data_IF_970579788067
#
_entry.id   IF_970579788067
#
_cell.length_a   1.000
_cell.length_b   1.000
_cell.length_c   1.000
_cell.angle_alpha   90.00
_cell.angle_beta   90.00
_cell.angle_gamma   90.00
#
_symmetry.space_group_name_H-M   'P 1'
#
loop_
_entity.id
_entity.type
_entity.pdbx_description
1 polymer ?
#
# COMPACT_ATOMS: atom_id res chain seq x y z
N UNK A 1 11.42 0.73 25.19
CA UNK A 1 11.29 0.41 24.04
C UNK A 1 11.56 1.43 22.90
N UNK A 2 12.47 1.49 21.89
CA UNK A 2 12.73 2.08 21.12
C UNK A 2 11.07 1.98 20.38
N UNK A 3 10.55 3.41 20.00
CA UNK A 3 9.95 3.86 18.79
C UNK A 3 10.75 3.60 17.76
N UNK A 4 9.63 2.69 16.38
CA UNK A 4 10.45 3.03 15.16
C UNK A 4 10.04 4.47 14.86
N UNK A 5 10.83 5.24 14.40
CA UNK A 5 10.44 6.47 13.30
C UNK A 5 9.92 6.51 12.05
N UNK A 6 8.87 6.74 11.99
CA UNK A 6 8.25 6.53 10.87
C UNK A 6 8.33 7.72 9.83
N UNK A 7 9.12 8.06 9.03
CA UNK A 7 9.56 9.53 7.99
C UNK A 7 8.19 9.35 6.78
N UNK A 8 7.74 10.85 6.57
CA UNK A 8 6.78 11.12 5.52
C UNK A 8 7.16 12.36 4.83
N UNK A 9 6.76 12.31 3.77
CA UNK A 9 6.51 13.72 2.97
C UNK A 9 5.53 14.26 2.28
N UNK A 10 5.14 15.74 2.65
CA UNK A 10 3.97 16.24 1.99
C UNK A 10 3.98 16.16 0.57
N UNK A 11 3.39 15.59 -0.17
CA UNK A 11 2.68 15.87 -1.58
C UNK A 11 2.37 16.73 -2.06
N UNK A 12 2.20 17.35 -3.29
CA UNK A 12 0.98 19.02 -3.48
C UNK A 12 -0.24 18.49 -3.28
N UNK A 13 -0.29 17.06 -3.54
CA UNK A 13 -1.91 17.01 -3.82
C UNK A 13 -2.51 16.69 -2.24
N UNK A 14 -1.94 16.98 -1.18
CA UNK A 14 -1.98 17.49 0.21
C UNK A 14 -2.53 15.64 0.57
N UNK A 15 -1.21 14.67 0.11
CA UNK A 15 -0.94 13.27 0.47
C UNK A 15 0.23 13.20 1.15
N UNK A 16 0.21 12.27 1.86
CA UNK A 16 1.28 12.45 3.38
C UNK A 16 2.06 10.92 2.64
N UNK A 17 3.56 10.78 1.90
CA UNK A 17 4.22 9.62 1.50
C UNK A 17 4.76 9.18 2.51
N UNK A 18 4.75 8.17 2.89
CA UNK A 18 5.58 7.18 4.06
C UNK A 18 6.55 6.67 3.01
N UNK A 19 7.86 7.17 3.52
CA UNK A 19 8.50 6.66 2.54
C UNK A 19 9.84 5.41 3.51
N UNK A 20 9.96 5.93 5.13
CA UNK A 20 10.96 5.48 6.04
C UNK A 20 10.08 4.83 6.95
N UNK A 21 10.45 3.74 7.90
CA UNK A 21 10.15 3.06 8.77
C UNK A 21 8.50 2.48 8.92
N UNK A 22 8.68 2.36 7.60
CA UNK A 22 7.74 0.64 6.91
C UNK A 22 8.31 0.15 6.07
N UNK A 23 7.78 -0.99 5.51
CA UNK A 23 8.21 -1.84 5.09
C UNK A 23 8.60 -1.58 3.56
N UNK A 24 7.29 -1.17 3.17
CA UNK A 24 7.29 -0.87 1.64
C UNK A 24 5.83 1.20 1.90
N UNK A 25 6.27 1.78 0.63
CA UNK A 25 6.22 3.04 0.66
C UNK A 25 4.55 2.70 0.65
N UNK A 26 3.65 3.83 1.77
CA UNK A 26 2.70 4.24 1.42
C UNK A 26 2.42 5.69 1.34
N UNK A 27 0.67 5.58 0.66
CA UNK A 27 0.45 6.79 0.49
C UNK A 27 -0.48 6.74 1.76
N UNK A 28 -1.08 8.52 2.32
CA UNK A 28 -2.47 8.73 2.85
C UNK A 28 -2.71 10.08 2.97
N UNK A 29 -4.19 10.18 2.77
CA UNK A 29 -4.70 11.26 1.58
C UNK A 29 -5.55 11.59 3.05
N UNK A 30 -6.08 12.68 3.36
CA UNK A 30 -6.56 13.44 4.70
C UNK A 30 -7.75 13.79 4.05
N UNK A 31 -9.33 13.43 4.14
CA UNK A 31 -10.57 13.59 3.67
C UNK A 31 -10.90 14.44 4.49
N UNK A 32 -11.16 15.89 4.87
CA UNK A 32 -11.51 16.42 6.30
C UNK A 32 -12.98 16.71 5.50
N UNK A 33 -13.39 16.69 4.70
CA UNK A 33 -15.09 16.67 4.57
C UNK A 33 -15.88 15.34 4.56
N UNK A 34 -15.31 14.59 4.06
CA UNK A 34 -16.01 13.53 4.62
C UNK A 34 -15.28 12.94 6.22
N UNK A 35 -14.36 13.31 6.68
CA UNK A 35 -14.03 12.80 7.76
C UNK A 35 -13.49 11.27 7.79
N UNK A 36 -12.20 10.99 6.64
CA UNK A 36 -11.95 9.76 6.80
C UNK A 36 -10.26 10.17 6.04
N UNK A 37 -9.53 8.71 6.17
CA UNK A 37 -8.36 8.51 5.98
C UNK A 37 -8.37 7.79 4.64
N UNK A 38 -7.60 7.99 3.42
CA UNK A 38 -7.64 6.84 2.36
C UNK A 38 -6.03 6.62 2.73
N UNK A 39 -5.92 5.38 2.59
CA UNK A 39 -4.90 4.87 2.77
C UNK A 39 -4.67 3.79 1.40
N UNK A 40 -3.36 4.30 0.83
CA UNK A 40 -2.97 3.43 -0.63
C UNK A 40 -1.56 2.98 -0.78
N UNK A 41 -1.47 1.59 -1.11
CA UNK A 41 0.10 1.22 -1.66
C UNK A 41 -0.01 1.12 -3.01
N UNK A 42 1.15 0.50 -3.59
CA UNK A 42 1.25 0.48 -5.15
C UNK A 42 2.65 -0.27 -5.28
N UNK A 43 2.36 -0.90 -5.89
CA UNK A 43 3.80 -2.00 -6.57
C UNK A 43 3.89 -2.44 -7.90
N UNK A 44 4.62 -1.13 -8.48
CA UNK A 44 5.01 -1.13 -9.85
C UNK A 44 5.32 -2.61 -10.34
N UNK A 45 4.96 -2.71 -11.91
CA UNK A 45 5.03 -4.09 -12.45
C UNK A 45 6.17 -3.38 -13.89
N UNK A 46 6.76 -4.72 -14.03
CA UNK A 46 7.60 -4.51 -15.58
C UNK A 46 6.99 -4.43 -16.36
N UNK A 47 7.12 -3.98 -17.43
CA UNK A 47 6.68 -3.53 -19.14
C UNK A 47 6.51 -5.25 -19.89
N UNK A 48 7.59 -6.01 -19.07
CA UNK A 48 7.49 -7.31 -19.70
C UNK A 48 7.03 -8.64 -18.99
N UNK A 49 6.10 -8.28 -18.39
CA UNK A 49 5.47 -8.82 -17.28
C UNK A 49 4.01 -9.28 -18.27
N UNK A 50 3.40 -10.72 -18.08
CA UNK A 50 2.60 -11.56 -18.54
C UNK A 50 1.69 -11.29 -18.10
N UNK A 51 0.08 -11.12 -18.26
CA UNK A 51 -1.37 -10.96 -17.70
C UNK A 51 -1.23 -12.53 -16.73
N UNK A 52 -0.87 -13.38 -16.99
CA UNK A 52 -1.17 -14.82 -16.55
C UNK A 52 -0.60 -14.53 -15.08
N UNK A 53 1.00 -14.06 -15.04
CA UNK A 53 2.28 -13.62 -13.88
C UNK A 53 1.25 -13.07 -13.12
N UNK A 54 0.99 -11.65 -13.64
CA UNK A 54 0.15 -10.77 -12.54
C UNK A 54 -0.78 -11.31 -11.70
N UNK A 55 -1.79 -12.27 -12.69
CA UNK A 55 -3.20 -12.63 -12.17
C UNK A 55 -2.54 -13.80 -11.07
N UNK A 56 -1.84 -14.38 -11.40
CA UNK A 56 -1.44 -15.32 -10.40
C UNK A 56 -0.47 -14.57 -8.97
N UNK A 57 0.26 -13.57 -9.06
CA UNK A 57 0.64 -12.43 -8.10
C UNK A 57 -0.96 -12.30 -7.11
N UNK A 58 -1.86 -11.41 -7.74
CA UNK A 58 -3.27 -11.00 -7.25
C UNK A 58 -3.85 -12.51 -6.40
N UNK A 59 -4.01 -13.34 -6.97
CA UNK A 59 -4.68 -14.59 -6.74
C UNK A 59 -3.69 -15.07 -5.43
N UNK A 60 -2.83 -15.22 -5.11
CA UNK A 60 -1.91 -15.87 -3.90
C UNK A 60 -1.92 -14.69 -3.08
N UNK A 61 -1.79 -13.23 -3.13
CA UNK A 61 -2.29 -12.22 -2.11
C UNK A 61 -3.30 -12.41 -1.78
N UNK A 62 -4.84 -12.76 -2.61
CA UNK A 62 -5.58 -12.34 -1.86
C UNK A 62 -6.68 -13.03 -1.22
N UNK A 63 -5.89 -14.33 -1.19
CA UNK A 63 -6.27 -15.99 -0.48
C UNK A 63 -5.72 -15.68 0.70
N UNK A 64 -4.66 -14.94 1.13
CA UNK A 64 -4.54 -14.76 2.80
C UNK A 64 -5.51 -14.10 3.65
N UNK A 65 -5.10 -14.72 4.09
CA UNK A 65 -6.28 -14.03 5.49
C UNK A 65 -5.53 -12.94 6.26
N UNK A 66 -5.14 -11.80 5.43
CA UNK A 66 -4.87 -10.48 5.58
C UNK A 66 -5.35 -9.33 5.35
N UNK A 67 -5.05 -8.29 5.63
CA UNK A 67 -6.11 -6.85 5.26
C UNK A 67 -5.76 -6.38 3.55
N UNK A 68 -4.69 -6.76 3.30
CA UNK A 68 -4.23 -6.34 1.65
C UNK A 68 -5.08 -7.12 0.42
N UNK A 69 -6.02 -6.63 -0.16
CA UNK A 69 -6.55 -7.21 -1.04
C UNK A 69 -6.58 -6.11 -2.77
N UNK A 70 -5.08 -7.10 -3.25
CA UNK A 70 -4.87 -6.27 -4.65
C UNK A 70 -5.16 -6.12 -5.37
N UNK A 71 -5.16 -5.32 -6.46
CA UNK A 71 -5.80 -5.04 -7.61
C UNK A 71 -5.04 -4.20 -8.89
N UNK A 72 -5.41 -4.34 -10.11
CA UNK A 72 -4.59 -3.91 -11.32
C UNK A 72 -4.93 -2.64 -11.59
N UNK A 73 -4.62 -2.04 -11.60
CA UNK A 73 -4.54 -0.72 -12.15
C UNK A 73 -3.46 -0.56 -13.44
N UNK A 74 -3.95 -0.04 -14.87
CA UNK A 74 -3.06 0.56 -15.86
C UNK A 74 -3.15 1.94 -15.95
N UNK A 75 -1.99 2.96 -15.89
CA UNK A 75 -2.22 3.70 -16.50
C UNK A 75 -1.42 4.16 -17.84
N UNK A 76 -1.31 4.73 -18.16
CA UNK A 76 -0.72 5.79 -20.05
C UNK A 76 1.20 5.27 -19.61
N UNK A 77 1.04 4.26 -20.06
CA UNK A 77 3.00 3.73 -20.15
C UNK A 77 2.84 2.39 -18.74
N UNK A 78 2.41 2.18 -17.81
CA UNK A 78 2.69 2.12 -16.49
C UNK A 78 1.41 0.78 -15.99
N UNK A 79 1.70 0.00 -14.88
CA UNK A 79 1.12 -0.74 -14.28
C UNK A 79 1.43 -1.36 -13.39
N UNK A 80 0.47 -0.93 -12.31
CA UNK A 80 0.56 -1.58 -10.77
C UNK A 80 -0.21 -2.37 -10.15
N UNK A 81 0.10 -2.95 -9.53
CA UNK A 81 -0.99 -3.47 -8.17
C UNK A 81 -1.25 -2.62 -7.12
N UNK A 82 -2.47 -2.18 -6.69
CA UNK A 82 -2.96 -1.58 -5.62
C UNK A 82 -3.53 -1.84 -4.29
N UNK A 83 -3.59 -1.34 -3.64
CA UNK A 83 -4.72 -1.62 -2.57
C UNK A 83 -4.94 -0.27 -2.09
N UNK A 84 -6.08 -0.26 -1.07
CA UNK A 84 -6.82 0.89 -0.67
C UNK A 84 -7.51 0.76 0.36
N UNK A 85 -7.48 1.23 1.38
CA UNK A 85 -8.21 1.45 2.33
C UNK A 85 -9.11 2.91 3.05
N UNK A 86 -10.58 2.86 3.85
CA UNK A 86 -10.92 4.14 3.89
C UNK A 86 -11.06 3.84 5.40
N UNK A 87 -10.28 4.54 6.10
CA UNK A 87 -10.62 4.42 7.68
C UNK A 87 -11.44 5.88 8.12
N UNK A 88 -12.42 5.57 8.79
CA UNK A 88 -13.51 6.97 8.88
C UNK A 88 -12.71 7.29 10.42
N UNK A 89 -12.95 8.68 10.78
CA UNK A 89 -12.24 9.40 12.05
C UNK A 89 -13.28 10.77 12.41
N UNK A 90 -14.19 10.06 12.61
CA UNK A 90 -15.31 11.20 13.25
C UNK A 90 -15.07 12.00 14.85
N UNK A 91 -14.00 11.69 15.41
CA UNK A 91 -13.66 11.33 16.88
C UNK A 91 -12.30 11.43 16.55
N UNK A 92 -11.54 11.33 15.38
CA UNK A 92 -9.94 11.29 15.86
C UNK A 92 -9.82 9.92 15.33
N UNK A 93 -8.50 9.45 15.04
CA UNK A 93 -7.62 8.31 15.08
C UNK A 93 -6.61 8.16 16.01
N UNK A 94 -6.72 7.35 16.95
CA UNK A 94 -5.37 6.84 18.05
C UNK A 94 -4.18 6.95 16.90
N UNK A 95 -3.11 7.75 17.29
CA UNK A 95 -1.93 7.67 16.46
C UNK A 95 -0.98 6.62 16.37
N UNK A 96 -1.57 5.99 17.96
CA UNK A 96 -0.75 4.79 18.03
C UNK A 96 -1.34 3.32 17.25
N UNK A 97 -2.28 2.89 17.00
CA UNK A 97 -3.74 2.25 16.22
C UNK A 97 -3.28 2.54 14.59
N UNK A 98 -2.84 3.85 14.17
CA UNK A 98 -2.88 4.24 12.80
C UNK A 98 -1.67 3.52 12.41
N UNK A 99 -0.42 3.76 13.22
CA UNK A 99 0.87 3.74 12.54
C UNK A 99 1.54 1.81 12.77
N UNK A 100 0.21 1.29 13.78
CA UNK A 100 0.20 0.02 13.92
C UNK A 100 -0.45 -0.54 12.45
N UNK A 101 -1.95 0.14 12.11
CA UNK A 101 -1.98 -0.56 10.96
C UNK A 101 -1.35 -0.17 9.81
N UNK A 102 -0.56 0.85 9.45
CA UNK A 102 0.32 1.44 8.45
C UNK A 102 1.34 0.13 8.63
N UNK A 103 1.89 -0.02 9.56
CA UNK A 103 3.06 -1.22 9.61
C UNK A 103 2.23 -2.08 8.89
N UNK A 104 1.46 -2.62 9.21
CA UNK A 104 0.60 -4.00 8.70
C UNK A 104 0.04 -3.97 7.16
N UNK A 105 0.36 -2.85 6.90
CA UNK A 105 -0.49 -2.61 5.97
C UNK A 105 0.88 -3.02 4.53
N UNK A 106 2.19 -1.81 5.16
CA UNK A 106 2.84 -1.90 4.51
C UNK A 106 3.76 -3.15 4.50
N UNK A 107 3.57 -3.98 5.10
CA UNK A 107 4.44 -5.43 5.84
C UNK A 107 3.37 -6.69 4.91
N UNK A 108 2.54 -6.13 4.63
CA UNK A 108 2.04 -6.97 3.61
C UNK A 108 2.05 -7.13 2.37
N UNK A 109 2.35 -5.68 1.85
CA UNK A 109 2.40 -5.44 0.18
C UNK A 109 4.02 -5.93 0.16
N UNK A 110 5.44 -5.73 1.37
CA UNK A 110 6.48 -6.28 0.72
C UNK A 110 6.40 -7.81 0.71
N UNK A 111 5.41 -8.37 1.75
CA UNK A 111 5.50 -9.63 1.72
C UNK A 111 4.81 -10.41 0.18
N UNK A 112 4.56 -9.91 -0.40
CA UNK A 112 3.65 -9.70 -2.06
C UNK A 112 4.97 -10.30 -3.16
N UNK A 113 6.11 -9.86 -2.65
CA UNK A 113 7.03 -10.04 -3.65
C UNK A 113 7.20 -12.03 -2.95
N UNK A 114 7.00 -12.26 -2.26
CA UNK A 114 7.20 -13.85 -2.33
C UNK A 114 6.35 -14.50 -2.94
N UNK A 115 5.54 -14.14 -3.56
CA UNK A 115 4.64 -14.50 -4.67
C UNK A 115 4.82 -14.22 -6.08
N UNK A 116 6.14 -13.75 -6.31
CA UNK A 116 6.68 -13.14 -7.38
C UNK A 116 7.50 -14.21 -7.67
N UNK A 117 7.58 -15.04 -8.38
CA UNK A 117 8.79 -16.40 -8.93
C UNK A 117 9.36 -15.70 -10.00
N UNK A 118 8.94 -14.90 -10.99
CA UNK A 118 9.54 -14.69 -12.10
C UNK A 118 9.80 -13.02 -12.18
N UNK A 119 10.11 -11.97 -10.99
CA UNK A 119 10.46 -10.98 -10.68
C UNK A 119 10.35 -9.81 -11.59
N UNK A 120 8.65 -9.84 -11.40
CA UNK A 120 7.88 -8.79 -12.34
C UNK A 120 7.56 -7.45 -11.57
N UNK A 121 7.84 -7.81 -10.22
CA UNK A 121 7.46 -6.64 -9.40
C UNK A 121 8.86 -5.70 -9.31
N UNK A 122 8.73 -3.98 -9.64
CA UNK A 122 9.35 -3.51 -9.82
C UNK A 122 9.50 -2.80 -7.57
N UNK A 123 10.37 -3.22 -7.01
CA UNK A 123 10.76 -2.63 -5.79
C UNK A 123 11.61 -2.01 -5.57
#
# INVERSE_FOLDING_TARGET
MKRQKVYSEITPAKEVHIKRGLSHDVWVHVDHDEKHLLIEGKIYIRDTAFEDQIEDIIFKQNEKHGIVRLKLQEEIDKFYLYDRHILPFANGVPVRLLVKYLKRFSMELHLTQNYDSDKILLN
#
